data_IF_074729692156
#
_entry.id   IF_074729692156
#
_cell.length_a   1.000
_cell.length_b   1.000
_cell.length_c   1.000
_cell.angle_alpha   90.00
_cell.angle_beta   90.00
_cell.angle_gamma   90.00
#
_symmetry.space_group_name_H-M   'P 1'
#
loop_
_entity.id
_entity.type
_entity.pdbx_description
1 polymer ?
#
# COMPACT_ATOMS: atom_id res chain seq x y z
N UNK A 1 -14.63 5.96 14.40
CA UNK A 1 -13.14 6.71 14.37
C UNK A 1 -11.54 5.59 13.95
N UNK A 2 -11.74 4.41 15.34
CA UNK A 2 -10.73 3.19 15.19
C UNK A 2 -10.81 2.43 14.01
N UNK A 3 -12.50 1.96 13.66
CA UNK A 3 -12.54 1.09 12.67
C UNK A 3 -11.83 1.12 11.20
N UNK A 4 -11.95 2.58 11.08
CA UNK A 4 -11.68 2.88 9.67
C UNK A 4 -9.88 3.30 9.25
N UNK A 5 -8.94 3.42 10.50
CA UNK A 5 -7.99 3.00 10.15
C UNK A 5 -7.31 1.74 10.23
N UNK A 6 -8.30 1.12 10.94
CA UNK A 6 -8.03 -0.62 11.36
C UNK A 6 -8.44 -1.19 9.90
N UNK A 7 -9.19 -0.88 9.05
CA UNK A 7 -9.46 -0.80 7.87
C UNK A 7 -8.47 -0.52 7.01
N UNK A 8 -8.09 0.73 7.13
CA UNK A 8 -6.80 1.06 6.23
C UNK A 8 -6.01 0.82 6.49
N UNK A 9 -5.17 -0.32 7.36
CA UNK A 9 -4.34 -0.97 7.36
C UNK A 9 -4.13 -2.12 6.94
N UNK A 10 -5.34 -2.72 7.21
CA UNK A 10 -5.34 -4.30 6.80
C UNK A 10 -5.68 -4.14 4.99
N UNK A 11 -5.88 -3.36 4.55
CA UNK A 11 -6.32 -2.87 2.98
C UNK A 11 -4.48 -2.97 2.69
N UNK A 12 -3.81 -1.77 3.14
CA UNK A 12 -2.47 -1.55 2.94
C UNK A 12 -1.57 -2.90 3.18
N UNK A 13 -2.12 -3.74 4.46
CA UNK A 13 -0.93 -4.91 4.33
C UNK A 13 -1.29 -6.01 3.14
N UNK A 14 -2.88 -6.28 2.72
CA UNK A 14 -3.39 -7.36 1.70
C UNK A 14 -2.64 -6.40 0.65
N UNK A 15 -2.89 -4.97 0.16
CA UNK A 15 -2.11 -4.89 -0.89
C UNK A 15 -0.54 -4.70 -0.97
N UNK A 16 -0.21 -4.75 -0.21
CA UNK A 16 1.52 -4.89 0.32
C UNK A 16 1.69 -6.26 -0.39
N UNK A 17 1.14 -7.18 0.55
CA UNK A 17 1.02 -8.85 0.35
C UNK A 17 1.35 -9.21 -0.94
N UNK A 18 0.44 -8.72 -1.87
CA UNK A 18 -0.16 -9.03 -3.08
C UNK A 18 0.99 -8.68 -4.15
N UNK A 19 1.68 -7.29 -3.42
CA UNK A 19 2.40 -7.01 -4.80
C UNK A 19 3.92 -7.51 -4.64
N UNK A 20 4.54 -8.23 -3.50
CA UNK A 20 5.02 -8.74 -2.93
C UNK A 20 5.11 -10.09 -3.68
N UNK A 21 3.96 -10.95 -3.89
CA UNK A 21 4.18 -12.17 -4.56
C UNK A 21 3.74 -12.04 -5.59
N UNK A 22 3.82 -10.96 -6.46
CA UNK A 22 3.12 -10.44 -8.20
C UNK A 22 5.01 -10.28 -8.18
N UNK A 23 5.65 -9.22 -7.52
CA UNK A 23 6.87 -8.82 -7.72
C UNK A 23 8.04 -10.36 -7.52
N UNK A 24 7.75 -11.14 -6.72
CA UNK A 24 8.75 -12.61 -6.11
C UNK A 24 8.39 -13.40 -7.74
N UNK A 25 7.20 -13.53 -8.33
CA UNK A 25 6.41 -14.35 -9.07
C UNK A 25 7.41 -13.87 -10.91
N UNK A 26 6.87 -13.23 -11.12
CA UNK A 26 7.33 -12.49 -12.18
C UNK A 26 8.73 -11.73 -12.49
N UNK A 27 9.84 -11.49 -11.67
CA UNK A 27 10.80 -11.17 -11.77
C UNK A 27 11.55 -9.79 -12.94
N UNK A 28 10.84 -9.31 -12.85
CA UNK A 28 10.61 -8.18 -14.13
C UNK A 28 11.22 -6.67 -13.81
N UNK A 29 12.24 -6.38 -13.76
CA UNK A 29 12.91 -4.96 -13.08
C UNK A 29 11.81 -3.74 -13.29
N UNK A 30 11.18 -4.07 -14.67
CA UNK A 30 9.87 -2.77 -14.86
C UNK A 30 8.92 -2.94 -13.77
N UNK A 31 8.06 -3.91 -13.78
CA UNK A 31 7.70 -4.60 -12.50
C UNK A 31 7.78 -4.11 -11.10
N UNK A 32 8.97 -4.01 -10.99
CA UNK A 32 9.56 -3.90 -9.65
C UNK A 32 9.58 -2.44 -9.16
N UNK A 33 9.87 -1.38 -10.28
CA UNK A 33 9.55 -0.69 -10.01
C UNK A 33 8.56 0.15 -9.87
N UNK A 34 7.58 -0.28 -11.08
CA UNK A 34 6.14 -0.07 -10.54
C UNK A 34 5.69 -0.30 -8.97
N UNK A 35 6.09 -1.71 -8.44
CA UNK A 35 5.41 -2.34 -7.22
C UNK A 35 6.21 -1.15 -6.22
N UNK A 36 7.47 -0.66 -6.41
CA UNK A 36 7.91 0.19 -5.20
C UNK A 36 7.14 1.88 -5.54
N UNK A 37 7.02 2.34 -6.37
CA UNK A 37 5.87 3.37 -6.67
C UNK A 37 4.32 3.35 -6.08
N UNK A 38 4.13 1.94 -6.68
CA UNK A 38 2.24 2.21 -6.24
C UNK A 38 2.51 1.81 -4.35
N UNK A 39 3.49 1.45 -3.78
CA UNK A 39 4.00 1.44 -2.17
C UNK A 39 3.92 2.43 -1.91
N UNK A 40 5.13 3.18 -2.40
CA UNK A 40 4.89 4.85 -1.96
C UNK A 40 3.58 5.72 -1.73
N UNK A 41 2.90 5.55 -3.12
CA UNK A 41 2.10 6.26 -3.18
C UNK A 41 0.67 5.91 -2.21
N UNK A 42 0.45 4.21 -2.21
CA UNK A 42 -0.33 3.80 -0.97
C UNK A 42 0.43 4.25 0.30
N UNK A 43 1.39 3.84 0.70
CA UNK A 43 1.86 4.58 2.00
C UNK A 43 1.94 5.70 2.42
N UNK A 44 1.58 6.37 1.65
CA UNK A 44 1.44 7.86 1.63
C UNK A 44 -0.17 8.72 1.98
N UNK A 45 -0.89 8.48 0.89
CA UNK A 45 -2.13 7.51 1.32
C UNK A 45 -2.48 7.47 2.48
N UNK A 46 -2.32 6.02 2.93
CA UNK A 46 -2.22 5.36 4.05
C UNK A 46 -1.65 6.77 5.63
N UNK A 47 -0.56 7.37 5.27
CA UNK A 47 -0.52 8.73 6.17
C UNK A 47 -1.14 9.83 6.31
N UNK A 48 -1.70 9.99 5.29
CA UNK A 48 -2.71 11.20 5.37
C UNK A 48 -4.06 11.00 5.89
N UNK A 49 -4.49 9.51 5.54
CA UNK A 49 -5.55 9.06 6.86
C UNK A 49 -5.53 8.87 7.84
N UNK A 50 -4.50 8.45 8.14
CA UNK A 50 -4.07 8.52 9.71
C UNK A 50 -3.67 9.92 10.42
N UNK A 51 -2.75 10.76 9.84
CA UNK A 51 -2.36 11.93 10.44
C UNK A 51 -3.15 13.29 9.91
N UNK A 52 -4.05 13.12 9.08
CA UNK A 52 -4.84 14.24 8.66
C UNK A 52 -6.32 13.54 8.56
N UNK A 53 -7.31 13.87 10.15
CA UNK A 53 -8.78 14.39 10.29
C UNK A 53 -9.35 14.50 8.72
N UNK A 54 -9.54 14.40 7.90
CA UNK A 54 -10.87 14.50 6.39
C UNK A 54 -11.14 15.85 6.60
N UNK A 55 -10.88 16.90 5.56
CA UNK A 55 -11.74 17.36 4.70
C UNK A 55 -13.36 16.44 3.92
#
# INVERSE_FOLDING_TARGET
MTTNRLMAALAFAVFTAFLAVVGFRVGRLDLAIVIVISLALAAYDLWGQLGRRRR
#
